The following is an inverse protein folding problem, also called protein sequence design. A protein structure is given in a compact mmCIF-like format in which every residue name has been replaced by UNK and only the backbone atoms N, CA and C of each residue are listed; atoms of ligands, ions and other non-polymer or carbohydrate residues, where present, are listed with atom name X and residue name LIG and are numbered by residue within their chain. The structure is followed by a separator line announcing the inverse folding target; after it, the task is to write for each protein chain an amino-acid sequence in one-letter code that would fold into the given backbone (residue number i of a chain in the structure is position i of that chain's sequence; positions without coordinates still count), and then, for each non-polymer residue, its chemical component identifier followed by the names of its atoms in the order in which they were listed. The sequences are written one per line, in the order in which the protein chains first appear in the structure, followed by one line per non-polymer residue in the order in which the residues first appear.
data_IF_832012465392
#
_entry.id   IF_832012465392
#
_cell.length_a   1.000
_cell.length_b   1.000
_cell.length_c   1.000
_cell.angle_alpha   90.00
_cell.angle_beta   90.00
_cell.angle_gamma   90.00
#
_symmetry.space_group_name_H-M   'P 1'
#
loop_
_entity.id
_entity.type
_entity.pdbx_description
1 polymer ?
#
# COMPACT_ATOMS: atom_id res chain seq x y z
N UNK A 1 13.08 -7.72 8.20
CA UNK A 1 11.55 -6.19 8.54
C UNK A 1 11.05 -5.35 7.20
N UNK A 2 11.98 -5.87 6.48
CA UNK A 2 11.25 -5.11 4.72
C UNK A 2 10.48 -5.98 4.25
N UNK A 3 10.14 -7.31 4.42
CA UNK A 3 9.52 -8.39 3.80
C UNK A 3 8.04 -7.92 4.75
N UNK A 4 8.08 -7.49 5.73
CA UNK A 4 6.83 -7.51 6.53
C UNK A 4 5.72 -5.87 5.63
N UNK A 5 6.67 -4.61 5.69
CA UNK A 5 6.64 -3.46 5.01
C UNK A 5 6.24 -3.94 3.75
N UNK A 6 6.70 -4.73 3.14
CA UNK A 6 6.20 -5.06 1.75
C UNK A 6 5.17 -5.51 1.98
N UNK A 7 4.66 -7.08 2.27
CA UNK A 7 3.08 -7.42 2.81
C UNK A 7 2.70 -5.99 2.74
N UNK A 8 2.22 -5.47 3.71
CA UNK A 8 1.71 -4.51 4.23
C UNK A 8 1.67 -3.26 3.28
N UNK A 9 2.25 -3.30 2.59
CA UNK A 9 1.98 -2.13 1.37
C UNK A 9 1.34 -3.24 -0.03
N UNK A 10 1.58 -4.23 -0.38
CA UNK A 10 0.76 -4.89 -1.17
C UNK A 10 -0.99 -5.02 -1.00
N UNK A 11 -1.25 -5.41 0.85
CA UNK A 11 -2.66 -5.41 1.23
C UNK A 11 -2.98 -3.47 1.17
N UNK A 12 -2.46 -3.26 1.29
CA UNK A 12 -2.62 -0.99 0.82
C UNK A 12 -2.87 -1.50 -0.51
N UNK A 13 -2.19 -2.08 -1.23
CA UNK A 13 -2.48 -1.72 -2.68
C UNK A 13 -3.93 -2.50 -3.36
N UNK A 14 -3.92 -3.62 -2.60
CA UNK A 14 -4.98 -4.29 -2.93
C UNK A 14 -6.35 -3.98 -2.33
N UNK A 15 -6.39 -3.28 -1.33
CA UNK A 15 -7.52 -2.73 -0.62
C UNK A 15 -7.84 -1.06 -1.37
N UNK A 16 -7.04 -0.62 -2.31
CA UNK A 16 -7.36 0.84 -2.72
C UNK A 16 -7.33 0.81 -4.12
N UNK A 17 -7.47 -0.60 -4.83
CA UNK A 17 -8.54 -0.45 -6.17
C UNK A 17 -9.79 -0.73 -5.59
N UNK A 18 -10.11 -1.42 -4.61
CA UNK A 18 -12.18 -1.35 -4.03
C UNK A 18 -12.18 -0.06 -3.91
N UNK A 19 -11.37 0.51 -2.99
CA UNK A 19 -12.12 2.07 -1.80
C UNK A 19 -11.48 2.98 -1.71
N UNK A 20 -10.56 2.96 -2.63
CA UNK A 20 -9.17 4.23 -1.88
C UNK A 20 -8.96 5.47 -2.72
N UNK A 21 -10.08 5.44 -2.99
CA UNK A 21 -10.29 6.94 -4.15
C UNK A 21 -11.23 8.31 -2.57
N UNK A 22 -11.64 7.76 -1.99
CA UNK A 22 -12.76 8.72 -1.18
C UNK A 22 -12.56 8.58 -0.09
N UNK A 23 -11.47 8.03 1.00
CA UNK A 23 -10.81 7.84 2.40
C UNK A 23 -9.73 8.15 2.56
N UNK A 24 -9.28 8.51 3.73
CA UNK A 24 -7.79 8.46 3.82
C UNK A 24 -7.04 7.09 4.24
N UNK A 25 -5.95 6.95 4.06
CA UNK A 25 -4.80 5.76 4.10
C UNK A 25 -4.97 5.07 5.63
N UNK A 26 -5.21 6.32 6.46
CA UNK A 26 -5.27 5.80 8.39
C UNK A 26 -6.73 5.33 8.07
N UNK A 27 -7.54 5.67 7.49
CA UNK A 27 -9.30 4.93 7.08
C UNK A 27 -9.37 3.56 6.81
N UNK A 28 -8.40 3.76 6.04
CA UNK A 28 -8.33 2.30 5.04
C UNK A 28 -7.87 1.11 5.90
N UNK A 29 -6.45 1.44 6.40
CA UNK A 29 -6.10 0.43 6.90
C UNK A 29 -7.08 0.15 8.33
N UNK A 30 -7.46 1.15 9.22
CA UNK A 30 -8.71 0.96 10.40
C UNK A 30 -9.57 0.36 9.51
N UNK A 31 -10.74 0.18 8.36
CA UNK A 31 -11.76 -0.16 8.28
C UNK A 31 -11.28 -1.96 7.91
N UNK A 32 -10.11 -2.38 7.55
CA UNK A 32 -9.72 -3.57 6.89
C UNK A 32 -8.84 -4.41 7.99
N UNK A 33 -8.60 -3.50 9.15
CA UNK A 33 -7.75 -4.08 10.38
C UNK A 33 -6.43 -4.05 10.24
N UNK A 34 -5.71 -3.39 8.98
CA UNK A 34 -4.10 -3.76 8.47
C UNK A 34 -3.39 -2.35 9.20
N UNK A 35 -2.24 -3.06 9.95
CA UNK A 35 -1.17 -2.35 10.58
C UNK A 35 -0.59 -1.17 9.31
N UNK A 36 -1.05 0.07 9.57
CA UNK A 36 -0.34 1.20 8.94
C UNK A 36 1.02 1.39 9.16
N UNK A 37 2.13 0.67 7.69
CA UNK A 37 3.46 0.98 7.81
C UNK A 37 3.67 2.42 8.40
N UNK A 38 4.98 1.96 9.07
CA UNK A 38 5.66 3.42 10.19
C UNK A 38 5.77 4.30 9.47
N UNK A 39 6.66 4.24 8.28
CA UNK A 39 7.06 4.90 7.18
C UNK A 39 5.90 5.40 6.32
N UNK A 40 4.68 5.30 6.83
CA UNK A 40 3.58 5.89 5.99
C UNK A 40 2.71 6.26 6.50
N UNK A 41 3.39 6.58 8.08
CA UNK A 41 2.37 7.04 8.85
C UNK A 41 1.84 8.35 8.86
N UNK A 42 3.09 9.21 8.70
CA UNK A 42 3.43 10.73 8.17
C UNK A 42 2.31 11.34 6.28
N UNK A 43 1.73 10.15 6.03
CA UNK A 43 0.44 10.68 4.71
C UNK A 43 -0.45 9.63 5.28
N UNK A 44 -0.96 9.09 6.52
CA UNK A 44 -2.01 8.95 6.88
C UNK A 44 -3.18 9.17 6.57
N UNK A 45 -3.08 10.87 6.55
CA UNK A 45 -4.47 11.72 6.12
C UNK A 45 -4.33 11.78 4.56
N UNK A 46 -3.48 11.78 3.68
CA UNK A 46 -3.88 11.66 2.54
C UNK A 46 -4.53 10.55 2.09
N UNK A 47 -5.30 10.46 0.77
CA UNK A 47 -6.68 9.62 -0.36
C UNK A 47 -4.89 8.53 -0.16
N UNK A 48 -4.76 7.09 -0.62
CA UNK A 48 -4.07 6.08 -0.20
C UNK A 48 -3.05 6.05 -1.78
N UNK A 49 -3.98 6.18 -2.92
CA UNK A 49 -3.19 6.21 -3.72
C UNK A 49 -2.22 7.66 -4.11
N UNK A 50 -2.20 8.90 -3.15
CA UNK A 50 -1.37 9.86 -2.99
C UNK A 50 -0.60 9.82 -1.79
N UNK A 51 -0.84 8.91 -0.69
CA UNK A 51 0.26 8.63 0.19
C UNK A 51 0.82 7.66 -0.73
N UNK A 52 0.86 6.37 -1.53
CA UNK A 52 1.97 5.82 -2.11
C UNK A 52 2.90 6.92 -3.19
N UNK A 53 2.10 7.60 -3.66
CA UNK A 53 2.70 7.99 -4.48
C UNK A 53 3.87 8.92 -4.51
N UNK A 54 3.68 9.88 -3.18
CA UNK A 54 4.54 10.69 -2.45
C UNK A 54 5.86 9.78 -1.61
N UNK A 55 5.13 8.41 -0.92
CA UNK A 55 6.32 7.54 -0.89
C UNK A 55 6.69 6.78 -1.79
N UNK A 56 6.48 6.89 -2.89
CA UNK A 56 7.39 5.97 -4.07
C UNK A 56 8.85 7.37 -4.43
N UNK A 57 8.58 8.56 -3.83
CA UNK A 57 9.36 9.38 -4.23
C UNK A 57 10.88 9.54 -3.31
N UNK A 58 10.84 8.74 -2.33
CA UNK A 58 11.79 8.25 -1.18
C UNK A 58 12.36 6.77 -1.71
N UNK A 59 13.82 6.77 -1.77
CA UNK A 59 14.50 5.65 -2.50
C UNK A 59 14.20 4.25 -1.70
N UNK A 60 14.26 4.54 -0.59
CA UNK A 60 13.34 3.26 0.45
C UNK A 60 12.88 2.24 -0.33
N UNK A 61 11.34 3.65 -0.04
CA UNK A 61 10.58 2.68 0.06
C UNK A 61 10.02 2.54 -1.37
N UNK A 62 10.92 3.23 -2.64
CA UNK A 62 10.14 3.13 -3.99
C UNK A 62 10.65 1.57 -4.25
N UNK A 63 11.51 0.83 -3.72
CA UNK A 63 12.13 -0.21 -4.07
C UNK A 63 10.86 -1.41 -3.39
N UNK A 64 10.67 -1.32 -2.44
CA UNK A 64 9.81 -2.12 -1.76
C UNK A 64 8.35 -1.92 -2.41
N UNK A 65 7.60 -0.63 -2.48
CA UNK A 65 6.77 -0.22 -3.58
C UNK A 65 6.57 -0.91 -4.77
N UNK A 66 7.25 -0.89 -5.45
CA UNK A 66 7.94 -1.36 -7.08
C UNK A 66 7.61 -3.19 -6.64
N UNK A 67 8.28 -4.06 -5.94
CA UNK A 67 8.20 -4.91 -5.48
C UNK A 67 6.77 -5.53 -5.20
N UNK A 68 6.28 -4.97 -4.09
CA UNK A 68 4.60 -5.10 -3.38
C UNK A 68 4.03 -4.79 -4.83
N UNK A 69 3.94 -3.22 -5.78
CA UNK A 69 3.09 -3.83 -6.91
C UNK A 69 3.51 -4.81 -8.10
N UNK A 70 4.98 -5.65 -8.06
CA UNK A 70 4.85 -6.35 -9.05
C UNK A 70 4.41 -7.74 -8.49
N UNK A 71 4.28 -8.37 -7.41
CA UNK A 71 3.84 -9.26 -6.86
C UNK A 71 2.16 -9.12 -6.88
N UNK A 72 1.57 -7.71 -6.54
CA UNK A 72 0.25 -7.58 -6.65
C UNK A 72 -0.11 -8.34 -7.88
N UNK A 73 0.66 -7.32 -9.26
CA UNK A 73 -0.21 -7.30 -10.81
C UNK A 73 0.18 -9.04 -10.65
N UNK A 74 1.03 -9.76 -10.92
CA UNK A 74 1.25 -11.30 -11.15
C UNK A 74 0.12 -11.98 -10.04
N UNK A 75 -0.38 -11.54 -9.34
CA UNK A 75 -1.45 -12.40 -8.15
C UNK A 75 -2.65 -12.60 -9.32
N UNK A 76 -2.58 -10.83 -9.60
CA UNK A 76 -4.04 -10.54 -10.33
C UNK A 76 -4.03 -11.38 -12.02
N UNK A 77 -2.94 -11.18 -12.50
CA UNK A 77 -2.79 -12.26 -13.88
C UNK A 77 -2.76 -13.17 -13.89
N UNK A 78 -2.51 -13.95 -12.66
CA UNK A 78 -2.27 -15.61 -12.91
C UNK A 78 -3.71 -16.02 -12.52
N UNK A 79 -4.36 -15.16 -11.47
CA UNK A 79 -6.04 -15.76 -10.93
C UNK A 79 -5.48 -16.88 -9.70
N UNK A 80 -4.54 -16.54 -9.16
CA UNK A 80 -4.50 -17.18 -7.78
C UNK A 80 -5.41 -16.29 -6.96
N UNK A 81 -6.95 -17.08 -7.16
CA UNK A 81 -8.14 -16.48 -5.88
C UNK A 81 -9.11 -17.97 -6.25
#
# INVERSE_FOLDING_TARGET
MSLKIKEEIKVILEISELEGEDITLRRLCSMFNVEMPFKLREYGDLPPRIALAIAYLDRELRELLKEASQDFIREKIHGLS
#
